data_IF_302765010837
#
_entry.id   IF_302765010837
#
_cell.length_a   1.000
_cell.length_b   1.000
_cell.length_c   1.000
_cell.angle_alpha   90.00
_cell.angle_beta   90.00
_cell.angle_gamma   90.00
#
_symmetry.space_group_name_H-M   'P 1'
#
loop_
_entity.id
_entity.type
_entity.pdbx_description
1 polymer ?
#
# COMPACT_ATOMS: atom_id res chain seq x y z
N UNK A 1 28.41 -7.57 -38.20
CA UNK A 1 27.87 -6.13 -37.49
C UNK A 1 26.59 -6.00 -36.84
N UNK A 2 25.68 -6.37 -37.18
CA UNK A 2 24.44 -6.16 -36.71
C UNK A 2 24.39 -7.43 -35.00
N UNK A 3 24.89 -8.73 -34.93
CA UNK A 3 24.86 -9.38 -33.76
C UNK A 3 25.42 -8.99 -32.54
N UNK A 4 26.18 -8.27 -32.75
CA UNK A 4 27.08 -7.78 -31.58
C UNK A 4 26.38 -6.75 -30.39
N UNK A 5 25.57 -5.91 -31.18
CA UNK A 5 24.60 -4.66 -31.20
C UNK A 5 23.33 -5.92 -29.91
N UNK A 6 22.76 -6.99 -30.81
CA UNK A 6 21.92 -7.41 -29.93
C UNK A 6 22.05 -8.66 -28.99
N UNK A 7 22.90 -8.67 -28.97
CA UNK A 7 24.25 -9.59 -27.38
C UNK A 7 24.63 -8.28 -26.24
N UNK A 8 25.00 -7.29 -27.10
CA UNK A 8 24.80 -5.96 -26.09
C UNK A 8 23.73 -5.30 -24.96
N UNK A 9 22.53 -5.33 -25.90
CA UNK A 9 21.03 -4.93 -25.04
C UNK A 9 20.43 -5.69 -24.41
N UNK A 10 20.92 -7.07 -24.92
CA UNK A 10 20.67 -8.47 -23.99
C UNK A 10 21.05 -8.02 -22.86
N UNK A 11 22.63 -8.36 -22.73
CA UNK A 11 23.26 -8.06 -21.26
C UNK A 11 22.90 -6.96 -20.80
N UNK A 12 22.48 -5.95 -21.02
CA UNK A 12 22.25 -4.60 -20.30
C UNK A 12 20.87 -4.87 -19.67
N UNK A 13 20.09 -5.52 -20.26
CA UNK A 13 18.46 -5.60 -20.24
C UNK A 13 18.71 -6.81 -18.83
N UNK A 14 19.26 -8.25 -18.88
CA UNK A 14 19.71 -8.86 -17.79
C UNK A 14 20.13 -8.22 -16.52
N UNK A 15 21.52 -7.52 -16.60
CA UNK A 15 21.82 -6.48 -15.53
C UNK A 15 21.08 -5.79 -15.12
N UNK A 16 20.03 -5.15 -15.33
CA UNK A 16 18.70 -4.50 -15.02
C UNK A 16 18.01 -4.85 -14.52
N UNK A 17 17.76 -6.62 -14.85
CA UNK A 17 17.09 -7.04 -13.97
C UNK A 17 17.08 -7.63 -13.01
N UNK A 18 18.13 -8.31 -12.54
CA UNK A 18 18.66 -8.58 -11.50
C UNK A 18 18.95 -7.83 -10.30
N UNK A 19 19.75 -6.64 -11.00
CA UNK A 19 19.75 -5.36 -9.84
C UNK A 19 18.61 -4.96 -9.45
N UNK A 20 17.20 -4.68 -9.99
CA UNK A 20 15.97 -5.01 -9.33
C UNK A 20 15.27 -5.90 -8.80
N UNK A 21 15.53 -7.00 -9.01
CA UNK A 21 15.29 -8.22 -8.35
C UNK A 21 16.38 -8.23 -6.58
N UNK A 22 17.65 -8.08 -7.05
CA UNK A 22 18.56 -7.85 -6.04
C UNK A 22 18.32 -7.04 -4.99
N UNK A 23 17.63 -5.68 -5.43
CA UNK A 23 17.06 -4.65 -4.82
C UNK A 23 15.78 -4.42 -3.89
N UNK A 24 14.88 -5.50 -4.20
CA UNK A 24 13.61 -6.37 -3.85
C UNK A 24 13.78 -7.01 -2.79
N UNK A 25 14.74 -8.11 -2.91
CA UNK A 25 15.51 -8.74 -1.89
C UNK A 25 15.76 -8.20 -0.71
N UNK A 26 17.30 -7.44 -0.74
CA UNK A 26 17.33 -6.91 0.08
C UNK A 26 16.72 -5.64 0.67
N UNK A 27 15.18 -5.68 0.28
CA UNK A 27 13.76 -4.58 0.56
C UNK A 27 12.75 -5.48 1.31
N UNK A 28 12.96 -6.35 1.05
CA UNK A 28 12.27 -7.74 1.50
C UNK A 28 12.77 -8.00 2.77
N UNK A 29 14.33 -8.51 3.14
CA UNK A 29 14.86 -8.66 4.26
C UNK A 29 15.12 -7.87 4.97
N UNK A 30 15.18 -6.61 4.91
CA UNK A 30 15.05 -5.55 6.26
C UNK A 30 13.63 -5.11 6.67
N UNK A 31 12.59 -5.91 6.02
CA UNK A 31 11.50 -5.61 6.66
C UNK A 31 11.06 -6.72 7.20
N UNK A 32 11.70 -8.20 7.54
CA UNK A 32 11.18 -8.75 8.14
C UNK A 32 11.53 -8.55 9.61
N UNK A 33 13.12 -7.88 10.00
CA UNK A 33 13.75 -7.97 11.19
C UNK A 33 12.74 -7.43 12.52
N UNK A 34 11.33 -6.43 11.97
CA UNK A 34 11.13 -5.73 13.18
C UNK A 34 9.85 -5.38 12.76
N UNK A 35 8.39 -6.31 12.61
CA UNK A 35 7.10 -6.36 12.74
C UNK A 35 6.94 -6.18 14.16
N UNK A 36 6.82 -4.93 14.94
CA UNK A 36 6.26 -4.88 16.42
C UNK A 36 5.00 -5.22 16.70
N UNK A 37 4.29 -4.91 16.15
CA UNK A 37 2.78 -5.68 15.92
C UNK A 37 2.17 -5.32 14.53
N UNK A 38 1.19 -6.67 14.40
CA UNK A 38 0.63 -7.05 13.26
C UNK A 38 -1.16 -7.08 13.88
N UNK A 39 -1.82 -6.23 13.25
CA UNK A 39 -3.41 -6.01 13.85
C UNK A 39 -4.68 -6.23 12.52
N UNK A 40 -5.74 -7.09 12.61
CA UNK A 40 -6.53 -6.70 11.87
C UNK A 40 -7.51 -5.98 12.39
N UNK A 41 -8.10 -4.80 11.09
CA UNK A 41 -8.85 -3.70 12.01
C UNK A 41 -9.72 -3.92 10.40
N UNK A 42 -11.28 -3.67 10.77
CA UNK A 42 -12.61 -3.48 9.94
C UNK A 42 -12.69 -2.00 9.59
N UNK A 43 -12.38 -1.36 9.10
CA UNK A 43 -12.49 0.16 8.80
C UNK A 43 -13.98 0.44 8.38
N UNK A 44 -14.72 1.31 9.36
CA UNK A 44 -15.91 2.15 8.19
C UNK A 44 -15.47 3.05 7.84
N UNK A 45 -15.75 3.24 6.55
CA UNK A 45 -15.52 4.04 5.48
C UNK A 45 -17.26 5.00 5.23
N UNK A 46 -18.07 4.70 5.98
CA UNK A 46 -19.22 5.00 5.49
C UNK A 46 -19.34 6.52 5.63
N UNK A 47 -18.90 7.51 6.75
CA UNK A 47 -18.72 8.38 6.55
C UNK A 47 -18.29 9.10 5.36
N UNK A 48 -17.72 8.51 4.09
CA UNK A 48 -17.31 8.93 2.92
C UNK A 48 -18.50 9.70 2.22
N UNK A 49 -19.81 9.03 2.82
CA UNK A 49 -20.82 9.41 1.57
C UNK A 49 -21.06 10.88 2.43
N UNK A 50 -20.71 11.18 3.36
CA UNK A 50 -21.52 12.73 3.75
C UNK A 50 -20.69 13.66 2.63
N UNK A 51 -19.62 13.62 2.06
CA UNK A 51 -19.13 13.95 1.22
C UNK A 51 -19.49 13.96 -0.47
N UNK A 52 -19.56 15.09 -1.12
CA UNK A 52 -20.13 15.17 -2.71
C UNK A 52 -19.89 13.79 -3.17
N UNK A 53 -20.64 13.74 -4.39
CA UNK A 53 -20.67 12.33 -5.03
C UNK A 53 -18.87 12.20 -5.71
N UNK A 54 -18.23 12.71 -6.37
CA UNK A 54 -16.98 13.49 -7.02
C UNK A 54 -15.70 13.00 -6.04
N UNK A 55 -16.16 13.42 -4.29
CA UNK A 55 -15.15 13.30 -3.52
C UNK A 55 -14.87 12.19 -2.27
N UNK A 56 -16.15 11.01 -2.97
CA UNK A 56 -16.16 9.95 -1.94
C UNK A 56 -15.19 8.87 -1.60
N UNK A 57 -14.55 8.77 -3.02
CA UNK A 57 -13.46 7.76 -2.55
C UNK A 57 -12.22 8.35 -2.51
N UNK A 58 -11.80 9.55 -2.91
CA UNK A 58 -10.88 10.45 -2.43
C UNK A 58 -11.08 10.70 -0.75
N UNK A 59 -12.42 10.85 -0.06
CA UNK A 59 -12.81 10.93 1.20
C UNK A 59 -12.27 10.02 1.97
N UNK A 60 -12.65 8.65 1.57
CA UNK A 60 -12.21 7.39 2.03
C UNK A 60 -11.26 7.09 2.34
N UNK A 61 -9.91 7.22 1.81
CA UNK A 61 -8.76 7.35 1.82
C UNK A 61 -8.23 7.90 2.80
N UNK A 62 -8.88 8.85 3.02
CA UNK A 62 -8.07 10.18 4.41
C UNK A 62 -9.15 9.72 5.58
N UNK A 63 -10.24 9.02 5.61
CA UNK A 63 -10.80 8.73 6.44
C UNK A 63 -9.71 7.37 7.18
N UNK A 64 -9.37 6.63 6.09
CA UNK A 64 -8.77 5.16 6.71
C UNK A 64 -7.29 5.91 7.21
N UNK A 65 -6.49 6.65 6.83
CA UNK A 65 -5.03 7.65 6.94
C UNK A 65 -5.71 8.15 8.41
N UNK A 66 -6.86 8.46 8.71
CA UNK A 66 -7.40 9.43 10.05
C UNK A 66 -7.40 8.13 11.03
N UNK A 67 -7.75 6.96 10.87
CA UNK A 67 -8.11 5.52 10.94
C UNK A 67 -6.99 5.04 11.94
N UNK A 68 -5.84 5.27 10.77
CA UNK A 68 -4.70 4.15 11.31
C UNK A 68 -4.26 5.26 11.69
N UNK A 69 -3.76 6.19 11.82
CA UNK A 69 -3.06 7.07 12.95
C UNK A 69 -3.55 7.28 14.50
N UNK A 70 -5.03 6.90 14.20
CA UNK A 70 -5.61 7.22 15.68
C UNK A 70 -5.02 5.80 16.79
N UNK A 71 -4.80 4.90 15.78
CA UNK A 71 -5.36 3.06 16.79
C UNK A 71 -3.95 2.83 16.42
N UNK A 72 -3.28 2.96 15.64
CA UNK A 72 -1.58 3.01 15.75
C UNK A 72 -0.42 3.78 15.93
N UNK A 73 -1.01 4.93 16.71
CA UNK A 73 -0.72 6.10 17.27
C UNK A 73 0.74 6.59 16.45
N UNK A 74 0.44 6.67 14.94
CA UNK A 74 1.34 6.67 13.97
C UNK A 74 1.86 8.50 14.19
N UNK A 75 2.62 8.78 14.44
CA UNK A 75 3.73 10.16 14.52
C UNK A 75 2.70 11.07 13.83
N UNK A 76 3.40 10.72 12.26
CA UNK A 76 2.58 11.47 10.86
C UNK A 76 1.70 10.75 10.05
N UNK A 77 1.07 11.78 9.03
CA UNK A 77 0.11 11.26 8.17
C UNK A 77 1.06 10.75 6.97
N UNK A 78 1.99 10.99 6.97
CA UNK A 78 3.22 10.71 5.84
C UNK A 78 3.68 9.30 6.36
N UNK A 79 4.09 9.35 7.49
CA UNK A 79 4.97 7.84 7.75
C UNK A 79 3.60 6.68 7.22
N UNK A 80 2.44 6.73 7.29
CA UNK A 80 1.08 5.78 6.75
C UNK A 80 1.75 5.68 5.04
N UNK A 81 1.94 4.50 4.85
CA UNK A 81 2.24 3.72 3.52
C UNK A 81 0.66 2.77 3.15
N UNK A 82 0.03 3.06 2.51
CA UNK A 82 -0.92 2.08 1.58
C UNK A 82 -0.72 1.92 0.29
N UNK A 83 -1.12 -0.07 1.23
CA UNK A 83 -0.89 -0.52 -0.76
C UNK A 83 -1.66 -0.61 -1.82
N UNK A 84 -1.41 -0.42 -2.62
CA UNK A 84 -1.79 -0.21 -4.16
C UNK A 84 -3.24 -1.21 -4.06
N UNK A 85 -3.62 -2.76 -3.24
CA UNK A 85 -4.36 -3.08 -3.27
C UNK A 85 -5.81 -2.93 -2.53
N UNK A 86 -5.61 -2.28 -1.64
CA UNK A 86 -6.20 -1.42 -0.54
C UNK A 86 -6.52 -0.01 -1.58
N UNK A 87 -6.26 0.65 -2.13
CA UNK A 87 -6.38 1.25 -3.17
C UNK A 87 -7.68 1.17 -3.94
N UNK A 88 -6.78 0.50 -5.20
CA UNK A 88 -8.03 -0.57 -5.78
C UNK A 88 -9.18 -1.01 -5.10
N UNK A 89 -9.66 -1.57 -4.10
CA UNK A 89 -10.52 -2.24 -3.57
C UNK A 89 -11.77 -0.65 -3.30
N UNK A 90 -10.88 0.34 -2.84
CA UNK A 90 -11.22 1.50 -2.45
C UNK A 90 -12.02 1.89 -3.96
N UNK A 91 -11.24 1.69 -4.93
CA UNK A 91 -11.63 2.60 -6.01
C UNK A 91 -12.58 1.46 -6.73
N UNK A 92 -12.84 0.27 -6.58
CA UNK A 92 -13.28 -0.67 -7.59
C UNK A 92 -14.48 -0.61 -8.54
N UNK A 93 -15.41 0.68 -7.32
CA UNK A 93 -16.69 1.01 -8.32
C UNK A 93 -16.70 2.15 -8.09
N UNK A 94 -15.81 2.68 -8.50
CA UNK A 94 -15.53 4.37 -8.98
C UNK A 94 -15.74 5.12 -8.05
N UNK A 95 -15.65 6.55 -8.23
CA UNK A 95 -15.42 7.85 -7.49
C UNK A 95 -16.60 7.49 -6.35
N UNK A 96 -17.72 7.16 -6.85
CA UNK A 96 -19.23 7.76 -6.36
C UNK A 96 -19.33 6.94 -5.16
N UNK A 97 -19.19 5.06 -5.22
CA UNK A 97 -19.55 4.48 -4.20
C UNK A 97 -18.35 3.69 -3.78
N UNK A 98 -17.84 4.01 -3.05
CA UNK A 98 -16.61 3.31 -2.22
C UNK A 98 -16.96 2.86 -1.23
N UNK A 99 -16.13 1.09 -0.92
CA UNK A 99 -16.94 0.18 0.11
C UNK A 99 -17.33 0.58 0.86
N UNK A 100 -18.55 0.25 1.87
CA UNK A 100 -18.94 0.53 2.96
C UNK A 100 -18.12 0.64 4.84
N UNK A 101 -17.40 -0.86 4.28
CA UNK A 101 -16.37 -1.45 5.27
C UNK A 101 -15.36 -1.88 4.25
N UNK A 102 -14.02 -2.08 5.42
CA UNK A 102 -12.74 -2.86 4.59
C UNK A 102 -12.31 -3.36 5.74
N UNK A 103 -11.62 -4.16 5.20
CA UNK A 103 -10.53 -5.17 6.09
C UNK A 103 -9.66 -4.73 5.69
N UNK A 104 -8.58 -4.68 6.68
CA UNK A 104 -6.82 -4.26 6.47
C UNK A 104 -6.48 -4.80 7.71
N UNK A 105 -5.16 -5.34 7.19
CA UNK A 105 -3.98 -6.13 7.86
C UNK A 105 -3.07 -4.65 7.74
N UNK A 106 -2.81 -4.33 9.07
CA UNK A 106 -2.03 -2.84 9.63
C UNK A 106 0.05 -3.37 10.40
N UNK A 107 0.40 -3.24 9.70
CA UNK A 107 1.64 -3.92 9.92
C UNK A 107 2.51 -2.16 10.38
N UNK A 108 3.48 -2.41 11.87
CA UNK A 108 3.70 -1.07 12.13
C UNK A 108 5.65 -1.38 12.58
N UNK A 109 6.18 -1.38 11.79
CA UNK A 109 7.94 -1.18 12.02
C UNK A 109 8.34 -0.38 13.60
N UNK A 110 9.35 -0.98 13.86
CA UNK A 110 9.97 0.07 15.08
C UNK A 110 10.14 1.27 14.92
N UNK A 111 10.46 1.57 13.48
CA UNK A 111 10.55 2.71 12.99
C UNK A 111 9.56 3.92 13.05
N UNK A 112 8.31 3.39 13.30
CA UNK A 112 7.51 4.39 13.21
C UNK A 112 6.46 4.18 11.97
N UNK A 113 7.29 3.17 10.55
CA UNK A 113 6.52 3.14 9.78
C UNK A 113 5.27 2.21 9.89
N UNK A 114 3.98 3.23 9.26
CA UNK A 114 2.88 1.70 9.15
C UNK A 114 2.39 1.33 8.22
N UNK A 115 2.32 0.20 8.09
CA UNK A 115 1.99 -0.59 6.03
C UNK A 115 0.52 -1.18 6.20
N UNK A 116 0.02 -0.42 5.25
CA UNK A 116 -1.49 -1.38 5.25
C UNK A 116 -1.75 -2.14 4.23
N UNK A 117 -2.07 -3.57 4.07
CA UNK A 117 -2.27 -4.94 3.35
C UNK A 117 -3.85 -5.00 3.46
N UNK A 118 -4.30 -5.48 2.17
CA UNK A 118 -5.89 -5.79 2.45
C UNK A 118 -5.81 -7.12 2.89
N UNK A 119 -6.83 -7.31 3.97
CA UNK A 119 -7.27 -8.40 4.67
C UNK A 119 -7.87 -9.52 3.84
N UNK A 120 -7.02 -10.60 3.44
CA UNK A 120 -7.93 -11.59 2.49
C UNK A 120 -9.03 -11.73 3.31
N UNK A 121 -10.56 -12.27 2.97
CA UNK A 121 -11.31 -12.15 3.51
C UNK A 121 -12.92 -11.71 2.98
N UNK A 122 -12.83 -11.59 1.44
CA UNK A 122 -13.84 -10.92 1.05
C UNK A 122 -14.27 -11.45 0.25
#
# INVERSE_FOLDING_TARGET
>A
MSEKNDEKETEEREEETEEAEETKEIKEAEVEEEVVEERIYTVPLGRARIAPVTKRAPRAIRILRAFIKRHMKADDEDSIVISNEVNEKIWSRGIEKPPRRIRVRVTKDREGLVRVYLAEGE
#
